data_IF_232700778255
#
_entry.id   IF_232700778255
#
_cell.length_a   1.000
_cell.length_b   1.000
_cell.length_c   1.000
_cell.angle_alpha   90.00
_cell.angle_beta   90.00
_cell.angle_gamma   90.00
#
_symmetry.space_group_name_H-M   'P 1'
#
loop_
_entity.id
_entity.type
_entity.pdbx_description
1 polymer ?
#
# COMPACT_ATOMS: atom_id res chain seq x y z
N UNK A 1 -7.44 -6.74 -6.40
CA UNK A 1 -5.95 -7.85 -6.15
C UNK A 1 -5.06 -6.68 -5.91
N UNK A 2 -4.14 -7.00 -4.92
CA UNK A 2 -2.99 -6.06 -4.50
C UNK A 2 -2.26 -5.75 -5.25
N UNK A 3 -1.51 -5.13 -5.94
CA UNK A 3 0.04 -4.68 -6.85
C UNK A 3 0.71 -4.33 -5.82
N UNK A 4 1.49 -5.13 -5.39
CA UNK A 4 2.86 -4.72 -4.79
C UNK A 4 3.72 -3.54 -5.32
N UNK A 5 3.85 -3.90 -6.77
CA UNK A 5 4.68 -3.21 -7.79
C UNK A 5 4.78 -1.40 -7.96
N UNK A 6 2.91 -1.78 -7.72
CA UNK A 6 1.85 -0.32 -8.04
C UNK A 6 2.20 0.47 -6.68
N UNK A 7 1.66 -0.46 -5.62
CA UNK A 7 2.30 0.48 -4.12
C UNK A 7 3.80 0.95 -4.19
N UNK A 8 4.64 0.16 -4.62
CA UNK A 8 6.38 0.30 -4.85
C UNK A 8 6.26 1.81 -5.32
N UNK A 9 6.11 1.77 -6.70
CA UNK A 9 6.32 2.68 -7.54
C UNK A 9 5.58 4.27 -6.61
N UNK A 10 4.28 4.09 -6.42
CA UNK A 10 3.66 5.32 -6.18
C UNK A 10 4.58 5.51 -4.57
N UNK A 11 5.18 4.71 -3.45
CA UNK A 11 5.80 5.34 -2.55
C UNK A 11 6.87 6.07 -3.31
N UNK A 12 7.65 5.99 -4.20
CA UNK A 12 9.08 6.04 -4.39
C UNK A 12 8.58 7.53 -5.15
N UNK A 13 6.81 7.18 -5.91
CA UNK A 13 7.02 8.94 -6.55
C UNK A 13 6.85 9.72 -5.42
N UNK A 14 6.51 9.39 -4.36
CA UNK A 14 5.76 10.47 -3.15
C UNK A 14 7.18 10.44 -2.45
N UNK A 15 8.15 9.65 -2.16
CA UNK A 15 9.38 10.22 -1.41
C UNK A 15 9.51 9.47 -0.58
N UNK A 16 8.24 8.45 -0.21
CA UNK A 16 8.08 8.39 1.63
C UNK A 16 8.94 6.82 1.19
N UNK A 17 9.72 6.61 2.62
CA UNK A 17 10.48 5.63 2.90
C UNK A 17 9.42 4.46 3.38
N UNK A 18 9.62 3.24 3.27
CA UNK A 18 8.96 1.88 3.79
C UNK A 18 9.03 1.84 5.81
N UNK A 19 9.78 2.65 6.17
CA UNK A 19 9.46 2.76 7.64
C UNK A 19 8.66 4.06 8.02
N UNK A 20 8.78 5.35 7.40
CA UNK A 20 7.96 6.20 7.45
C UNK A 20 6.64 5.85 7.04
N UNK A 21 6.50 4.61 6.10
CA UNK A 21 5.26 4.70 5.65
C UNK A 21 4.23 3.75 6.82
N UNK A 22 4.87 2.36 7.12
CA UNK A 22 4.71 1.98 8.09
C UNK A 22 4.34 2.49 9.28
N UNK A 23 5.10 3.85 9.86
CA UNK A 23 5.04 4.42 10.94
C UNK A 23 3.33 5.17 10.67
N UNK A 24 3.40 5.47 9.33
CA UNK A 24 2.20 6.89 9.25
C UNK A 24 0.76 5.42 9.14
N UNK A 25 0.77 4.11 8.65
CA UNK A 25 -0.22 3.54 9.08
C UNK A 25 -0.01 2.46 10.08
N UNK A 26 0.75 2.94 11.11
CA UNK A 26 0.56 2.65 12.74
C UNK A 26 1.10 1.18 12.99
N UNK A 27 1.94 1.07 12.04
CA UNK A 27 2.55 -0.19 12.22
C UNK A 27 4.03 -1.02 11.81
N UNK A 28 4.61 -1.84 12.70
CA UNK A 28 6.13 -2.06 12.35
C UNK A 28 6.31 -2.62 10.60
N UNK A 29 7.48 -2.41 10.77
CA UNK A 29 8.16 -2.79 9.11
C UNK A 29 8.29 -4.08 8.57
N UNK A 30 7.95 -5.07 10.01
CA UNK A 30 7.45 -6.19 9.85
C UNK A 30 6.12 -6.64 9.25
N UNK A 31 5.40 -6.24 9.78
CA UNK A 31 4.25 -6.13 9.55
C UNK A 31 3.86 -5.62 8.19
N UNK A 32 4.18 -4.28 7.84
CA UNK A 32 3.67 -4.01 6.21
C UNK A 32 4.46 -5.16 5.05
N UNK A 33 5.82 -5.60 5.57
CA UNK A 33 6.29 -6.72 4.71
C UNK A 33 5.23 -7.37 4.68
N UNK A 34 5.12 -8.17 5.26
CA UNK A 34 3.68 -9.25 5.17
C UNK A 34 2.74 -9.31 4.64
N UNK A 35 1.97 -7.66 5.07
CA UNK A 35 0.69 -7.47 4.06
C UNK A 35 1.62 -7.28 2.75
N UNK A 36 2.27 -6.66 2.54
CA UNK A 36 3.06 -6.30 0.89
C UNK A 36 3.39 -7.59 0.07
N UNK A 37 3.77 -8.95 0.94
CA UNK A 37 4.07 -10.08 0.12
C UNK A 37 2.71 -11.44 -0.41
N UNK A 38 1.28 -10.39 0.98
CA UNK A 38 0.40 -11.42 0.46
C UNK A 38 -0.15 -12.04 2.10
N UNK A 39 0.82 -12.06 2.77
CA UNK A 39 0.73 -12.88 3.93
C UNK A 39 -0.24 -12.63 4.68
N UNK A 40 -0.37 -11.56 5.14
CA UNK A 40 -1.57 -10.99 5.36
C UNK A 40 -2.27 -9.86 4.83
N UNK A 41 -4.14 -10.07 5.10
CA UNK A 41 -4.36 -8.94 3.87
C UNK A 41 -4.60 -7.53 5.12
N UNK A 42 -4.46 -6.35 3.61
CA UNK A 42 -5.17 -5.52 4.10
C UNK A 42 -6.44 -5.21 4.54
N UNK A 43 -6.46 -4.17 5.60
CA UNK A 43 -8.18 -4.21 6.26
C UNK A 43 -8.54 -3.03 5.89
N UNK A 44 -9.70 -2.41 5.59
CA UNK A 44 -9.98 -1.65 5.36
C UNK A 44 -9.80 0.11 5.37
N UNK A 45 -9.70 -0.21 6.92
CA UNK A 45 -9.27 0.99 7.52
C UNK A 45 -7.72 1.35 7.06
N UNK A 46 -7.11 0.82 7.20
CA UNK A 46 -5.24 0.59 6.07
C UNK A 46 -5.39 1.10 4.44
N UNK A 47 -6.21 0.65 3.91
CA UNK A 47 -6.37 0.73 2.00
C UNK A 47 -6.87 2.82 2.56
N UNK A 48 -8.05 2.63 3.77
CA UNK A 48 -8.23 3.91 3.69
C UNK A 48 -7.37 4.86 3.99
N UNK A 49 -6.48 5.03 4.73
CA UNK A 49 -5.41 5.60 4.98
C UNK A 49 -4.17 5.51 4.05
N UNK A 50 -4.30 4.86 3.46
CA UNK A 50 -3.20 4.87 2.32
C UNK A 50 -3.82 5.81 0.98
N UNK A 51 -5.03 5.72 1.12
CA UNK A 51 -5.66 7.01 0.03
C UNK A 51 -5.12 8.00 0.90
N UNK A 52 -5.51 8.48 2.11
CA UNK A 52 -4.76 10.10 2.52
C UNK A 52 -3.21 10.08 2.44
N UNK A 53 -2.96 9.29 2.50
CA UNK A 53 -1.03 9.37 2.26
C UNK A 53 -0.66 9.53 0.78
N UNK A 54 -1.27 8.48 -0.09
CA UNK A 54 -1.20 9.19 -1.68
C UNK A 54 -1.77 9.44 -2.54
N UNK A 55 -3.05 9.60 -1.96
CA UNK A 55 -4.30 10.00 -2.84
C UNK A 55 -5.25 9.13 -3.34
N UNK A 56 -6.17 9.60 -2.75
CA UNK A 56 -7.70 8.33 -3.33
C UNK A 56 -7.63 7.80 -4.67
N UNK A 57 -7.64 8.29 -5.85
CA UNK A 57 -7.24 8.23 -6.98
C UNK A 57 -6.16 6.96 -7.65
N UNK A 58 -5.42 6.64 -6.03
CA UNK A 58 -4.37 5.77 -6.73
C UNK A 58 -4.97 4.41 -6.33
N UNK A 59 -5.77 4.30 -5.19
CA UNK A 59 -6.40 3.15 -4.37
C UNK A 59 -6.94 2.08 -5.56
N UNK A 60 -7.48 2.82 -6.43
CA UNK A 60 -7.47 1.11 -7.34
C UNK A 60 -6.71 0.63 -8.08
N UNK A 61 -5.82 1.21 -8.78
CA UNK A 61 -4.51 0.90 -9.17
C UNK A 61 -3.92 0.01 -8.04
N UNK A 62 -3.80 0.07 -7.00
CA UNK A 62 -3.02 -0.61 -6.34
C UNK A 62 -3.71 -1.83 -5.33
N UNK A 63 -4.86 -1.46 -5.04
CA UNK A 63 -5.96 -2.48 -4.63
C UNK A 63 -6.63 -3.69 -5.18
N UNK A 64 -7.37 -3.04 -6.66
CA UNK A 64 -8.20 -3.32 -7.57
C UNK A 64 -7.66 -4.16 -8.78
N UNK A 65 -6.66 -4.08 -9.03
CA UNK A 65 -6.38 -3.55 -10.65
C UNK A 65 -6.67 -5.20 -11.21
N UNK A 66 -6.71 -4.72 -12.04
CA UNK A 66 -7.31 -6.08 -12.88
C UNK A 66 -6.00 -6.38 -13.93
N UNK A 67 -5.79 -7.58 -14.08
CA UNK A 67 -4.73 -8.52 -14.95
C UNK A 67 -5.46 -8.40 -16.50
N UNK A 68 -4.99 -7.52 -16.85
CA UNK A 68 -5.61 -7.38 -18.64
C UNK A 68 -4.74 -8.74 -18.67
N UNK A 69 -5.84 -10.15 -19.20
CA UNK A 69 -5.04 -11.33 -19.68
C UNK A 69 -5.04 -11.06 -21.43
#
# INVERSE_FOLDING_TARGET
MFDKKQLEAELVLAGITRSNFAKDLGMNTSTLYKKMNGKTEWTLSEIHRIGEILGEDKIPRIFFAKKVS
#
